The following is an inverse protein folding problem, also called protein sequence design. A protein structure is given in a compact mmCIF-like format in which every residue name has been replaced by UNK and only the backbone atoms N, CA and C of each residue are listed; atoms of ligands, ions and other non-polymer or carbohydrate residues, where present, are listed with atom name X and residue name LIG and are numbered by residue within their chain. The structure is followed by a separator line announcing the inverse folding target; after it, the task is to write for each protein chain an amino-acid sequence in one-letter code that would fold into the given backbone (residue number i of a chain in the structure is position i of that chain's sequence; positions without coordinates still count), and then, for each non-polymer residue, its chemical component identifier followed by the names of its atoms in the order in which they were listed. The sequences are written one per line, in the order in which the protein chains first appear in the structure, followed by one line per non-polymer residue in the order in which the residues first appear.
data_IF_008290835651
#
_entry.id   IF_008290835651
#
_cell.length_a   1.000
_cell.length_b   1.000
_cell.length_c   1.000
_cell.angle_alpha   90.00
_cell.angle_beta   90.00
_cell.angle_gamma   90.00
#
_symmetry.space_group_name_H-M   'P 1'
#
loop_
_entity.id
_entity.type
_entity.pdbx_description
1 polymer ?
#
# COMPACT_ATOMS: atom_id res chain seq x y z
N UNK A 1 17.33 -12.01 9.58
CA UNK A 1 17.59 -10.50 8.78
C UNK A 1 16.46 -9.73 9.06
N UNK A 2 16.63 -8.51 9.05
CA UNK A 2 15.99 -7.53 9.47
C UNK A 2 14.13 -7.77 9.08
N UNK A 3 13.35 -7.54 9.37
CA UNK A 3 12.02 -7.89 8.75
C UNK A 3 11.70 -5.32 8.66
N UNK A 4 11.49 -5.64 6.88
CA UNK A 4 11.13 -4.22 6.33
C UNK A 4 9.68 -3.97 6.69
N UNK A 5 9.06 -2.79 7.25
CA UNK A 5 7.74 -2.44 6.90
C UNK A 5 7.31 -1.49 5.46
N UNK A 6 6.57 -1.08 5.00
CA UNK A 6 6.42 0.56 4.41
C UNK A 6 5.12 0.63 4.44
N UNK A 7 4.26 1.60 4.96
CA UNK A 7 3.43 1.83 5.43
C UNK A 7 2.82 3.08 4.20
N UNK A 8 1.34 3.00 3.04
CA UNK A 8 1.34 3.90 2.48
C UNK A 8 0.09 4.17 2.51
N UNK A 9 -0.08 5.47 2.59
CA UNK A 9 -1.23 6.63 3.45
C UNK A 9 -2.11 6.44 2.15
N UNK A 10 -3.38 6.98 1.91
CA UNK A 10 -4.41 7.08 1.27
C UNK A 10 -4.31 8.69 0.76
N UNK A 11 -5.47 9.03 -0.29
CA UNK A 11 -5.82 9.85 -0.64
C UNK A 11 -5.84 11.02 -0.13
N UNK A 12 -5.37 12.16 0.06
CA UNK A 12 -5.31 13.50 0.76
C UNK A 12 -4.55 13.41 1.91
N UNK A 13 -3.72 11.63 2.43
CA UNK A 13 -2.96 11.39 3.07
C UNK A 13 -1.56 11.88 3.39
N UNK A 14 -1.12 11.70 4.61
CA UNK A 14 0.43 11.75 4.80
C UNK A 14 1.23 10.56 5.64
N UNK A 15 2.74 10.59 5.81
CA UNK A 15 2.90 9.54 6.91
C UNK A 15 2.59 9.80 8.20
N UNK A 16 2.58 11.26 8.73
CA UNK A 16 1.79 11.50 10.47
C UNK A 16 0.61 11.40 10.88
N UNK A 17 -0.16 10.98 9.83
CA UNK A 17 -2.05 10.86 10.45
C UNK A 17 -2.19 9.51 11.04
N UNK A 18 -3.40 9.53 10.94
CA UNK A 18 -4.36 8.45 11.84
C UNK A 18 -3.36 7.22 12.30
N UNK A 19 -3.75 6.29 12.26
CA UNK A 19 -2.53 5.09 13.03
C UNK A 19 -1.19 5.06 12.77
N UNK A 20 -0.99 5.23 11.45
CA UNK A 20 0.56 5.81 10.75
C UNK A 20 1.65 5.85 11.69
N UNK A 21 1.88 6.86 12.49
CA UNK A 21 3.15 6.72 13.67
C UNK A 21 2.99 5.79 14.70
N UNK A 22 1.34 5.65 15.05
CA UNK A 22 1.72 4.34 16.28
C UNK A 22 1.83 3.37 15.83
N UNK A 23 1.50 2.70 14.64
CA UNK A 23 2.18 1.36 13.75
C UNK A 23 3.50 1.40 13.72
N UNK A 24 4.14 2.56 13.20
CA UNK A 24 5.49 2.57 13.29
C UNK A 24 6.26 2.69 14.34
N UNK A 25 5.86 3.21 15.32
CA UNK A 25 6.10 2.88 16.60
C UNK A 25 6.40 1.09 17.06
N UNK A 26 5.37 0.57 16.99
CA UNK A 26 5.14 -0.44 17.74
C UNK A 26 5.90 -1.04 16.34
N UNK A 27 5.84 -1.77 15.61
CA UNK A 27 7.02 -2.29 14.76
C UNK A 27 8.27 -1.96 14.64
N UNK A 28 8.65 -0.99 14.87
CA UNK A 28 10.04 -1.04 15.23
C UNK A 28 10.73 -1.03 16.66
N UNK A 29 9.69 -1.01 17.85
CA UNK A 29 9.62 -1.46 19.09
C UNK A 29 10.09 -2.83 18.76
N UNK A 30 9.66 -3.92 17.94
CA UNK A 30 9.34 -5.12 17.42
C UNK A 30 10.85 -5.45 16.66
N UNK A 31 11.49 -4.24 16.26
CA UNK A 31 12.94 -4.51 15.55
C UNK A 31 12.48 -4.34 13.88
N UNK A 32 11.50 -4.09 13.66
CA UNK A 32 11.15 -3.55 12.02
C UNK A 32 11.77 -2.70 11.33
N UNK A 33 12.28 -2.25 10.58
CA UNK A 33 12.49 -1.25 10.16
C UNK A 33 11.58 -0.66 9.73
N UNK A 34 11.24 0.55 10.09
CA UNK A 34 9.35 0.94 9.01
C UNK A 34 9.68 2.29 8.66
N UNK A 35 8.93 2.45 7.57
CA UNK A 35 9.33 3.43 6.31
C UNK A 35 7.89 3.90 6.00
N UNK A 36 7.90 4.87 6.22
CA UNK A 36 6.10 5.81 5.77
C UNK A 36 6.37 6.51 4.80
N UNK A 37 6.29 6.59 4.01
CA UNK A 37 6.81 7.39 2.50
C UNK A 37 5.54 8.23 1.88
N UNK A 38 5.52 9.79 1.80
CA UNK A 38 5.11 10.68 1.42
C UNK A 38 4.74 10.76 0.43
N UNK A 39 3.78 10.07 -0.30
CA UNK A 39 3.55 10.49 -1.87
C UNK A 39 2.70 11.81 -2.14
N UNK A 40 2.77 12.14 -3.58
CA UNK A 40 1.15 13.41 -3.62
C UNK A 40 0.36 13.44 -4.14
N UNK A 41 -0.15 14.41 -2.62
CA UNK A 41 -1.69 14.04 -2.89
C UNK A 41 -2.05 15.45 -2.65
N UNK A 42 -3.21 16.14 -2.80
CA UNK A 42 -4.25 15.53 -3.38
C UNK A 42 -3.74 16.42 -5.41
N UNK A 43 -2.81 17.13 -5.00
CA UNK A 43 -2.59 17.18 -6.68
C UNK A 43 -1.38 16.03 -6.79
N UNK A 44 -1.12 15.93 -8.12
CA UNK A 44 -0.10 14.96 -8.58
C UNK A 44 -0.22 13.82 -8.03
N UNK A 45 -1.85 13.30 -7.85
CA UNK A 45 -2.07 12.12 -7.74
C UNK A 45 -2.06 11.03 -8.21
N UNK A 46 -1.29 10.50 -9.00
CA UNK A 46 -1.13 9.61 -10.31
C UNK A 46 -0.33 8.43 -9.42
N UNK A 47 -0.74 6.78 -10.01
CA UNK A 47 0.16 5.89 -10.07
C UNK A 47 1.78 6.00 -9.95
N UNK A 48 1.94 7.12 -11.71
CA UNK A 48 3.64 6.84 -11.63
C UNK A 48 4.37 8.13 -10.69
N UNK A 49 3.56 8.73 -10.32
CA UNK A 49 4.03 9.18 -9.41
C UNK A 49 4.29 8.92 -8.10
N UNK A 50 3.23 8.15 -7.53
CA UNK A 50 3.77 7.12 -6.54
C UNK A 50 4.64 6.37 -6.76
N UNK A 51 4.67 5.91 -8.05
CA UNK A 51 6.21 4.86 -8.34
C UNK A 51 7.39 5.37 -8.28
N UNK A 52 7.44 6.69 -8.84
CA UNK A 52 8.90 6.96 -8.84
C UNK A 52 8.94 8.18 -7.50
N UNK A 53 8.26 7.91 -6.43
CA UNK A 53 8.09 7.95 -5.02
C UNK A 53 9.27 6.84 -4.35
N UNK A 54 8.66 5.35 -4.93
CA UNK A 54 8.75 4.05 -4.27
C UNK A 54 10.00 3.66 -5.18
N UNK A 55 10.23 3.93 -6.17
CA UNK A 55 12.20 3.72 -6.39
C UNK A 55 12.79 4.17 -5.54
N UNK A 56 12.97 5.63 -4.95
CA UNK A 56 13.61 5.58 -3.96
C UNK A 56 13.95 4.34 -2.28
N UNK A 57 12.90 3.93 -2.51
CA UNK A 57 12.80 2.54 -1.14
C UNK A 57 12.86 1.26 -1.90
N UNK A 58 12.76 1.00 -3.00
CA UNK A 58 13.31 -0.01 -3.50
C UNK A 58 14.01 -1.30 -3.16
N UNK A 59 15.48 -1.02 -2.44
CA UNK A 59 16.10 -1.35 -1.99
C UNK A 59 15.69 -2.07 -0.51
N UNK A 60 14.44 -1.58 0.03
CA UNK A 60 13.71 -1.77 0.89
C UNK A 60 12.94 -2.67 1.06
N UNK A 61 12.42 -3.41 -0.37
CA UNK A 61 11.19 -4.62 -0.80
C UNK A 61 12.54 -5.58 -0.70
N UNK A 62 12.38 -6.47 0.10
CA UNK A 62 12.85 -7.95 0.35
C UNK A 62 11.93 -8.95 0.42
N UNK A 63 12.43 -10.21 0.81
CA UNK A 63 11.68 -11.52 0.47
C UNK A 63 11.12 -11.35 2.18
N UNK A 64 11.62 -10.97 3.23
CA UNK A 64 11.09 -10.60 4.58
C UNK A 64 10.30 -8.96 4.39
N UNK A 65 9.96 -8.63 3.70
CA UNK A 65 9.03 -7.15 3.63
C UNK A 65 7.36 -7.45 4.29
N UNK A 66 7.24 -6.56 4.53
CA UNK A 66 5.46 -6.04 4.95
C UNK A 66 5.61 -4.99 4.24
N UNK A 67 4.21 -5.16 3.51
CA UNK A 67 3.55 -3.75 2.40
C UNK A 67 1.92 -3.40 3.33
N UNK A 68 1.57 -2.22 3.71
CA UNK A 68 0.64 -2.15 4.76
C UNK A 68 -0.15 -0.99 3.63
N UNK A 69 -0.81 -0.95 3.29
CA UNK A 69 -1.96 0.07 2.46
C UNK A 69 -3.35 0.72 3.26
N UNK A 70 -3.60 1.78 3.08
CA UNK A 70 -4.53 2.46 3.72
C UNK A 70 -5.30 3.34 2.76
N UNK A 71 -6.61 2.50 2.49
CA UNK A 71 -7.46 3.22 1.56
C UNK A 71 -7.12 3.12 -0.12
N UNK A 72 -6.67 4.02 -0.53
CA UNK A 72 -6.16 4.44 -2.10
C UNK A 72 -4.19 3.87 -1.73
N UNK A 73 -3.80 3.87 -0.61
CA UNK A 73 -2.93 3.23 -0.30
C UNK A 73 -2.82 1.37 -0.95
N UNK A 74 -3.78 1.04 -0.22
CA UNK A 74 -4.01 -0.61 -0.26
C UNK A 74 -4.09 -0.64 -2.10
N UNK A 75 -5.07 0.18 -2.63
CA UNK A 75 -4.99 0.08 -4.23
C UNK A 75 -3.85 0.34 -5.03
N UNK A 76 -2.85 1.31 -4.42
CA UNK A 76 -1.50 1.30 -5.13
C UNK A 76 -0.47 0.05 -4.49
N UNK A 77 -0.78 -0.66 -3.70
CA UNK A 77 0.30 -2.01 -2.98
C UNK A 77 -0.10 -3.09 -4.13
N UNK A 78 -1.41 -2.89 -4.37
CA UNK A 78 -1.51 -3.87 -5.49
C UNK A 78 -0.70 -3.66 -7.02
N UNK A 79 -0.74 -2.62 -7.44
CA UNK A 79 -0.06 -2.10 -8.32
C UNK A 79 1.56 -2.09 -8.14
N UNK A 80 2.04 -1.82 -7.13
CA UNK A 80 3.39 -2.63 -6.32
C UNK A 80 3.34 -4.13 -6.73
N UNK A 81 2.56 -4.62 -6.63
CA UNK A 81 2.55 -6.74 -6.10
C UNK A 81 3.03 -6.47 -7.77
N UNK A 82 2.31 -6.34 -9.05
CA UNK A 82 2.12 -6.35 -10.57
C UNK A 82 3.55 -5.96 -10.98
N UNK A 83 4.31 -5.05 -10.21
CA UNK A 83 5.46 -4.64 -10.86
C UNK A 83 6.79 -5.57 -10.37
N UNK A 84 6.66 -5.66 -8.71
CA UNK A 84 8.24 -6.27 -7.94
C UNK A 84 8.41 -8.11 -8.97
N UNK A 85 9.56 -7.77 -8.80
CA UNK A 85 9.71 -9.36 -8.66
C UNK A 85 10.16 -9.79 -7.59
N UNK A 86 10.54 -9.59 -6.53
CA UNK A 86 10.81 -10.04 -5.29
C UNK A 86 9.45 -10.70 -4.89
N UNK A 87 8.70 -11.88 -4.36
CA UNK A 87 8.06 -12.17 -3.36
C UNK A 87 8.41 -12.10 -2.06
N UNK A 88 6.89 -10.83 -1.09
CA UNK A 88 7.27 -9.92 -0.20
C UNK A 88 6.63 -11.14 1.06
N UNK A 89 6.93 -10.91 2.39
CA UNK A 89 6.20 -11.62 3.35
C UNK A 89 5.30 -11.58 3.31
N UNK A 90 4.25 -10.33 3.26
CA UNK A 90 2.97 -9.90 3.73
C UNK A 90 2.34 -8.58 3.38
N UNK A 91 1.16 -8.82 2.83
CA UNK A 91 0.67 -7.38 2.70
C UNK A 91 -0.73 -7.46 3.35
N UNK A 92 -1.32 -5.70 3.85
CA UNK A 92 -1.90 -5.88 4.49
C UNK A 92 -2.91 -4.58 3.80
N UNK A 93 -3.91 -4.83 3.73
CA UNK A 93 -5.20 -3.90 2.93
C UNK A 93 -5.95 -3.41 4.03
N UNK A 94 -5.80 -2.35 4.36
CA UNK A 94 -7.17 -1.68 5.41
C UNK A 94 -7.62 -0.81 4.52
N UNK A 95 -8.87 -0.77 4.43
CA UNK A 95 -10.04 -0.39 3.55
C UNK A 95 -9.86 0.39 2.21
N UNK A 96 -9.31 -1.22 1.20
CA UNK A 96 -8.60 -0.56 0.07
C UNK A 96 -9.71 -0.66 -0.58
N UNK A 97 -10.18 0.57 -1.73
CA UNK A 97 -11.52 0.82 -2.48
C UNK A 97 -11.37 -0.12 -3.91
N UNK A 98 -11.33 -1.75 -3.40
CA UNK A 98 -10.86 -2.56 -5.20
C UNK A 98 -11.84 -3.08 -4.58
N UNK A 99 -12.93 -3.61 -5.69
CA UNK A 99 -13.81 -4.50 -5.76
C UNK A 99 -15.49 -3.92 -6.36
N UNK A 100 -16.58 -3.90 -5.35
CA UNK A 100 -17.79 -4.35 -5.88
C UNK A 100 -18.05 -2.75 -6.24
N UNK A 101 -18.27 -2.55 -7.31
CA UNK A 101 -18.79 -1.43 -8.09
C UNK A 101 -20.40 -1.06 -7.68
N UNK A 102 -21.06 0.30 -7.01
CA UNK A 102 -20.18 1.86 -7.16
C UNK A 102 -18.95 2.15 -6.13
N UNK A 103 -17.92 2.63 -6.28
CA UNK A 103 -16.70 3.40 -5.71
C UNK A 103 -17.35 4.24 -5.52
N UNK A 104 -17.46 5.06 -4.43
CA UNK A 104 -18.03 6.01 -4.00
C UNK A 104 -16.95 7.69 -4.46
N UNK A 105 -15.56 7.65 -4.62
CA UNK A 105 -14.48 7.98 -4.54
C UNK A 105 -14.18 7.35 -5.82
N UNK A 106 -14.57 7.11 -7.05
CA UNK A 106 -14.13 6.39 -8.27
C UNK A 106 -13.27 7.05 -8.93
N UNK A 107 -13.67 8.37 -9.25
CA UNK A 107 -12.74 9.69 -9.95
C UNK A 107 -11.83 10.14 -9.60
N UNK A 108 -11.60 9.88 -8.06
CA UNK A 108 -9.86 10.21 -7.59
C UNK A 108 -9.16 9.32 -8.00
N UNK A 109 -9.86 7.90 -7.63
CA UNK A 109 -8.99 6.91 -7.47
C UNK A 109 -8.32 6.36 -8.64
N UNK A 110 -9.59 6.67 -10.13
CA UNK A 110 -9.19 5.51 -11.14
C UNK A 110 -8.12 5.61 -11.75
N UNK A 111 -7.43 6.63 -11.66
CA UNK A 111 -5.96 6.38 -12.22
C UNK A 111 -4.95 5.32 -11.35
N UNK A 112 -5.34 4.62 -10.41
CA UNK A 112 -5.04 3.54 -9.71
C UNK A 112 -5.89 2.50 -10.04
N UNK A 113 -7.39 2.11 -9.79
CA UNK A 113 -8.34 1.09 -9.80
C UNK A 113 -8.74 1.28 -10.88
N UNK A 114 -8.58 1.86 -12.58
CA UNK A 114 -9.59 2.16 -13.56
C UNK A 114 -9.01 0.69 -14.50
N UNK A 115 -7.91 0.15 -14.43
CA UNK A 115 -7.58 -0.98 -15.25
C UNK A 115 -7.98 -1.70 -14.15
N UNK A 116 -8.12 -3.43 -15.33
CA UNK A 116 -7.91 -4.52 -14.43
C UNK A 116 -6.38 -4.79 -13.53
N UNK A 117 -6.84 -5.58 -12.55
CA UNK A 117 -5.27 -5.84 -12.12
C UNK A 117 -5.20 -7.56 -12.38
N UNK A 118 -3.67 -7.19 -12.53
CA UNK A 118 -2.75 -8.82 -12.75
C UNK A 118 -2.86 -9.98 -11.90
N UNK A 119 -4.31 -10.26 -11.14
CA UNK A 119 -4.07 -11.08 -9.82
C UNK A 119 -3.37 -12.21 -10.26
N UNK A 120 -2.49 -12.91 -11.10
CA UNK A 120 -1.88 -13.86 -11.00
C UNK A 120 -0.61 -13.52 -10.45
N UNK A 121 -0.09 -12.51 -10.82
CA UNK A 121 1.42 -12.08 -10.72
C UNK A 121 1.49 -10.91 -9.11
N UNK A 122 0.03 -10.58 -8.79
CA UNK A 122 -0.04 -9.83 -7.34
C UNK A 122 0.23 -11.27 -6.04
N UNK A 123 -1.10 -12.56 -6.78
CA UNK A 123 -1.13 -13.79 -6.04
C UNK A 123 0.72 -14.32 -5.39
N UNK A 124 1.38 -14.42 -7.05
CA UNK A 124 2.58 -15.05 -6.83
C UNK A 124 3.76 -13.96 -6.06
N UNK A 125 3.53 -13.02 -6.15
CA UNK A 125 4.15 -11.91 -5.75
C UNK A 125 4.55 -11.47 -4.25
N UNK A 126 3.34 -12.07 -3.22
CA UNK A 126 3.40 -12.04 -1.90
C UNK A 126 3.08 -13.14 -1.32
N UNK A 127 3.40 -14.06 0.02
CA UNK A 127 3.25 -15.22 0.85
C UNK A 127 1.99 -15.20 1.55
N UNK A 128 1.70 -13.89 2.35
CA UNK A 128 0.42 -13.31 2.99
C UNK A 128 -0.41 -12.54 2.47
N UNK A 129 -1.85 -12.52 2.80
CA UNK A 129 -2.81 -11.59 2.26
C UNK A 129 -3.72 -11.50 3.56
N UNK A 130 -3.92 -10.27 4.21
CA UNK A 130 -4.19 -9.83 4.93
C UNK A 130 -5.40 -8.39 4.84
N UNK A 131 -6.67 -8.47 5.31
CA UNK A 131 -8.01 -7.74 4.25
C UNK A 131 -8.72 -7.05 5.49
N UNK A 132 -8.60 -5.92 6.05
CA UNK A 132 -9.51 -5.22 6.81
C UNK A 132 -10.30 -4.37 6.76
N UNK A 133 -11.85 -4.42 6.40
CA UNK A 133 -12.59 -3.21 5.77
C UNK A 133 -13.93 -3.25 7.25
N UNK A 134 -14.07 -2.01 7.36
CA UNK A 134 -14.93 -1.68 8.56
C UNK A 134 -16.25 -1.79 7.65
N UNK A 135 -17.21 -2.91 8.90
CA UNK A 135 -18.68 -2.70 8.12
C UNK A 135 -19.89 -1.52 7.82
N UNK A 136 -19.10 -0.53 7.83
CA UNK A 136 -19.77 0.99 7.93
C UNK A 136 -19.05 1.77 7.47
N UNK A 137 -17.90 1.57 6.59
CA UNK A 137 -16.66 2.30 5.45
C UNK A 137 -18.14 3.17 5.22
N UNK A 138 -17.95 4.55 4.45
CA UNK A 138 -19.26 5.07 4.07
C UNK A 138 -19.15 5.02 2.60
#
# INVERSE_FOLDING_TARGET
MVTNALIFHGTAGHPEENWFPWLKQQLEALGCKTLVPQFPTPDNQTLENWLEVLEKYEKEITPDTILIGHSLGGAFLLRVLERQETKIKAAFFVAAPVGILPIKNYDGDKLFIGKPFYWTKIKHNCRNFFVFHSDNDP
#
